data_IF_871592217118
#
_entry.id   IF_871592217118
#
_cell.length_a   1.000
_cell.length_b   1.000
_cell.length_c   1.000
_cell.angle_alpha   90.00
_cell.angle_beta   90.00
_cell.angle_gamma   90.00
#
_symmetry.space_group_name_H-M   'P 1'
#
loop_
_entity.id
_entity.type
_entity.pdbx_description
1 polymer ?
#
# COMPACT_ATOMS: atom_id res chain seq x y z
N UNK A 1 -18.34 -16.31 31.87
CA UNK A 1 -18.63 -15.31 30.36
C UNK A 1 -17.77 -16.61 29.71
N UNK A 2 -18.61 -17.55 29.18
CA UNK A 2 -17.49 -18.30 28.04
C UNK A 2 -18.09 -18.06 26.87
N UNK A 3 -17.02 -17.18 26.06
CA UNK A 3 -17.24 -17.06 24.53
C UNK A 3 -16.81 -17.68 24.05
N UNK A 4 -17.33 -19.08 23.56
CA UNK A 4 -17.14 -20.47 22.78
C UNK A 4 -16.27 -19.93 21.71
N UNK A 5 -15.30 -19.67 21.76
CA UNK A 5 -14.23 -19.42 19.93
C UNK A 5 -14.26 -20.55 19.43
N UNK A 6 -15.22 -20.47 18.11
CA UNK A 6 -14.47 -21.85 17.28
C UNK A 6 -13.83 -21.42 16.57
N UNK A 7 -13.10 -22.86 16.43
CA UNK A 7 -11.77 -22.34 15.59
C UNK A 7 -10.29 -22.12 16.90
N UNK A 8 -10.46 -22.52 18.09
CA UNK A 8 -9.25 -22.43 19.08
C UNK A 8 -7.85 -22.12 18.58
N UNK A 9 -8.03 -23.62 18.03
CA UNK A 9 -6.73 -23.76 17.98
C UNK A 9 -5.59 -23.08 16.14
N UNK A 10 -6.34 -22.30 15.63
CA UNK A 10 -6.15 -21.48 14.53
C UNK A 10 -6.02 -20.11 14.98
N UNK A 11 -6.83 -19.32 16.08
CA UNK A 11 -6.49 -18.44 17.05
C UNK A 11 -5.35 -18.48 17.82
N UNK A 12 -5.15 -20.16 18.39
CA UNK A 12 -3.48 -20.26 19.05
C UNK A 12 -2.50 -20.19 18.38
N UNK A 13 -2.47 -20.90 16.67
CA UNK A 13 -1.74 -20.50 15.91
C UNK A 13 -1.18 -19.27 15.15
N UNK A 14 -2.23 -18.45 15.09
CA UNK A 14 -1.99 -16.89 14.67
C UNK A 14 -1.30 -16.23 15.69
N UNK A 15 -1.61 -16.74 17.16
CA UNK A 15 -1.25 -15.38 18.49
C UNK A 15 0.68 -16.08 18.23
N UNK A 16 0.59 -17.22 17.99
CA UNK A 16 2.42 -18.00 18.21
C UNK A 16 2.88 -17.74 16.99
N UNK A 17 2.36 -17.08 15.96
CA UNK A 17 3.33 -16.29 14.79
C UNK A 17 3.44 -15.40 15.04
N UNK A 18 1.82 -14.46 15.21
CA UNK A 18 2.67 -12.73 16.43
C UNK A 18 3.45 -12.92 16.85
N UNK A 19 3.48 -13.92 18.26
CA UNK A 19 4.77 -13.48 18.53
C UNK A 19 6.03 -13.99 18.29
N UNK A 20 6.10 -14.96 17.69
CA UNK A 20 7.48 -14.97 16.27
C UNK A 20 7.59 -14.04 15.85
N UNK A 21 6.25 -12.81 15.16
CA UNK A 21 6.60 -12.03 13.93
C UNK A 21 7.06 -10.52 15.09
N UNK A 22 6.63 -10.43 16.20
CA UNK A 22 6.89 -9.10 17.06
C UNK A 22 7.91 -9.56 18.14
N UNK A 23 8.46 -10.75 18.23
CA UNK A 23 10.04 -11.36 19.10
C UNK A 23 9.81 -11.47 20.75
N UNK A 24 8.47 -11.31 20.91
CA UNK A 24 7.55 -11.34 22.24
C UNK A 24 6.92 -12.51 22.79
N UNK A 25 7.59 -11.87 24.42
CA UNK A 25 7.18 -13.62 25.17
C UNK A 25 6.22 -14.03 25.74
N UNK A 26 5.21 -12.48 25.83
CA UNK A 26 3.67 -12.93 25.99
C UNK A 26 2.77 -12.73 24.92
N UNK A 27 1.88 -13.52 24.52
CA UNK A 27 0.56 -13.22 23.81
C UNK A 27 0.08 -11.62 23.87
N UNK A 28 -0.45 -11.62 25.16
CA UNK A 28 -0.56 -9.71 25.39
C UNK A 28 0.43 -8.60 24.63
N UNK A 29 1.98 -8.85 25.01
CA UNK A 29 3.08 -7.95 24.49
C UNK A 29 2.80 -8.23 22.80
N UNK A 30 2.67 -9.06 22.50
CA UNK A 30 2.71 -9.77 20.98
C UNK A 30 1.45 -9.02 19.99
N UNK A 31 0.03 -9.14 20.97
CA UNK A 31 -0.91 -8.24 20.20
C UNK A 31 -0.73 -6.63 20.14
N UNK A 32 -0.41 -5.95 21.45
CA UNK A 32 0.13 -4.68 21.82
C UNK A 32 0.82 -4.33 20.73
N UNK A 33 1.95 -5.12 20.27
CA UNK A 33 3.28 -4.73 19.61
C UNK A 33 3.00 -5.16 18.33
N UNK A 34 2.32 -5.95 17.93
CA UNK A 34 1.00 -5.76 16.96
C UNK A 34 0.29 -5.05 15.94
N UNK A 35 -0.28 -4.62 17.15
CA UNK A 35 -1.44 -3.13 17.00
C UNK A 35 -0.80 -2.41 16.29
N UNK A 36 0.34 -1.55 17.40
CA UNK A 36 1.44 -0.82 16.58
C UNK A 36 1.50 -0.86 15.24
N UNK A 37 1.88 -1.84 14.98
CA UNK A 37 2.72 -1.84 13.97
C UNK A 37 1.85 -1.85 12.52
N UNK A 38 0.66 -2.33 13.06
CA UNK A 38 -0.92 -2.31 12.13
C UNK A 38 -1.13 -1.17 11.73
N UNK A 39 -0.59 -0.17 12.87
CA UNK A 39 -1.49 1.22 12.91
C UNK A 39 0.11 2.04 11.35
N UNK A 40 1.21 1.68 12.24
CA UNK A 40 2.17 2.26 11.47
C UNK A 40 2.16 1.80 9.84
N UNK A 41 2.35 0.83 9.80
CA UNK A 41 2.12 -0.10 8.19
C UNK A 41 0.85 0.10 7.76
N UNK A 42 -0.03 0.86 7.54
CA UNK A 42 -1.13 1.51 7.65
C UNK A 42 -1.13 2.80 6.97
N UNK A 43 -0.24 3.55 8.32
CA UNK A 43 0.04 4.68 7.74
C UNK A 43 1.14 5.53 6.59
N UNK A 44 1.84 3.75 6.24
CA UNK A 44 3.29 4.07 5.14
C UNK A 44 2.49 3.61 4.21
N UNK A 45 1.17 2.66 4.36
CA UNK A 45 0.76 2.32 3.02
C UNK A 45 0.20 3.39 2.05
N UNK A 46 -0.45 4.29 3.31
CA UNK A 46 -1.49 5.34 2.86
C UNK A 46 -0.71 6.63 1.90
N UNK A 47 0.36 6.61 2.59
CA UNK A 47 1.65 7.68 2.27
C UNK A 47 1.99 7.24 1.03
N UNK A 48 2.57 6.34 0.16
CA UNK A 48 3.06 5.49 -0.26
C UNK A 48 1.99 5.42 -1.81
N UNK A 49 0.77 5.40 -1.63
CA UNK A 49 -0.76 5.10 -2.07
C UNK A 49 -0.41 6.82 -2.59
N UNK A 50 -0.58 7.68 -2.27
CA UNK A 50 -0.54 9.14 -2.19
C UNK A 50 0.40 9.35 -2.58
N UNK A 51 1.52 9.13 -2.54
CA UNK A 51 2.81 9.72 -3.91
C UNK A 51 2.55 8.83 -4.95
N UNK A 52 2.22 7.53 -5.13
CA UNK A 52 2.09 6.50 -6.73
C UNK A 52 0.79 7.49 -7.29
N UNK A 53 -0.14 7.82 -6.71
CA UNK A 53 -1.17 8.69 -7.33
C UNK A 53 -0.84 9.60 -8.01
N UNK A 54 -0.17 10.49 -7.17
CA UNK A 54 0.36 12.08 -7.20
C UNK A 54 1.19 11.82 -8.68
N UNK A 55 2.20 10.76 -8.51
CA UNK A 55 3.10 10.24 -9.55
C UNK A 55 2.70 9.65 -11.14
N UNK A 56 1.38 9.16 -10.63
CA UNK A 56 0.69 8.95 -11.81
C UNK A 56 0.29 9.61 -12.75
N UNK A 57 -0.50 10.80 -11.94
CA UNK A 57 -1.28 12.09 -12.64
C UNK A 57 -0.25 12.90 -13.21
N UNK A 58 0.87 12.87 -12.70
CA UNK A 58 2.19 14.08 -13.27
C UNK A 58 2.60 13.39 -14.82
N UNK A 59 2.82 11.59 -14.69
CA UNK A 59 3.28 10.89 -15.75
C UNK A 59 2.32 10.98 -16.70
N UNK A 60 1.10 10.98 -16.53
CA UNK A 60 -0.82 11.29 -17.64
C UNK A 60 -0.54 12.67 -17.91
N UNK A 61 -0.30 13.43 -17.25
CA UNK A 61 0.01 14.93 -17.86
C UNK A 61 0.83 15.18 -19.23
N UNK A 62 2.31 14.38 -18.26
CA UNK A 62 3.37 14.84 -19.56
C UNK A 62 3.24 13.60 -20.34
N UNK A 63 2.88 12.72 -20.58
CA UNK A 63 2.20 11.75 -21.67
C UNK A 63 1.37 12.41 -22.80
N UNK A 64 0.29 13.34 -22.04
CA UNK A 64 -0.37 14.39 -23.34
C UNK A 64 0.25 15.12 -23.63
N UNK A 65 1.47 15.42 -23.31
CA UNK A 65 1.58 16.62 -23.77
C UNK A 65 2.31 16.53 -24.75
N UNK A 66 3.64 15.73 -24.40
CA UNK A 66 4.34 14.82 -26.02
C UNK A 66 3.60 14.43 -27.11
N UNK A 67 2.22 13.91 -26.66
CA UNK A 67 0.99 13.67 -27.60
C UNK A 67 0.79 14.60 -28.54
N UNK A 68 0.63 15.62 -27.56
CA UNK A 68 0.30 17.32 -28.33
C UNK A 68 1.22 17.73 -29.10
N UNK A 69 2.60 17.81 -28.44
CA UNK A 69 3.64 18.53 -28.77
C UNK A 69 4.18 17.50 -30.65
N UNK A 70 4.02 15.90 -30.43
CA UNK A 70 4.29 15.33 -31.61
C UNK A 70 3.10 15.52 -32.77
N UNK A 71 1.91 16.09 -31.80
CA UNK A 71 0.96 15.80 -33.37
C UNK A 71 0.99 17.15 -33.72
N UNK A 72 1.45 18.34 -33.13
CA UNK A 72 1.74 19.29 -33.55
C UNK A 72 2.79 19.74 -34.51
N UNK A 73 3.91 18.71 -33.99
CA UNK A 73 5.03 18.31 -34.56
C UNK A 73 4.61 17.48 -36.22
N UNK A 74 3.97 16.93 -36.31
CA UNK A 74 3.63 16.31 -37.51
C UNK A 74 2.66 17.17 -38.33
N UNK A 75 1.56 17.81 -37.98
CA UNK A 75 1.07 18.71 -38.41
C UNK A 75 1.40 19.37 -39.11
N UNK A 76 2.34 20.24 -39.24
CA UNK A 76 3.55 21.49 -39.10
C UNK A 76 4.05 20.77 -40.64
N UNK A 77 4.64 19.59 -40.55
CA UNK A 77 5.54 19.20 -40.82
C UNK A 77 4.45 18.71 -42.26
N UNK A 78 3.47 17.86 -42.61
CA UNK A 78 2.57 18.20 -43.59
C UNK A 78 1.87 18.90 -43.96
N UNK A 79 1.85 20.83 -43.28
CA UNK A 79 1.23 21.90 -44.23
C UNK A 79 2.57 22.31 -44.89
N UNK A 80 4.22 21.88 -44.92
CA UNK A 80 5.12 22.10 -45.08
C UNK A 80 6.10 21.59 -46.60
N UNK A 81 4.82 20.60 -46.71
CA UNK A 81 5.47 19.33 -47.68
C UNK A 81 4.59 19.62 -49.04
#
# INVERSE_FOLDING_TARGET
MAITIRDVDKHEDMLDELSRLTGETTKAKSLIKGGYAAIKYKDHYLSEKDHRERLQSELYCLKRKVEAYTTALNALTKIGA
#
